data_IF_248021596077
#
_entry.id   IF_248021596077
#
_cell.length_a   1.000
_cell.length_b   1.000
_cell.length_c   1.000
_cell.angle_alpha   90.00
_cell.angle_beta   90.00
_cell.angle_gamma   90.00
#
_symmetry.space_group_name_H-M   'P 1'
#
loop_
_entity.id
_entity.type
_entity.pdbx_description
1 polymer ?
#
# COMPACT_ATOMS: atom_id res chain seq x y z
N UNK A 1 36.60 17.11 -50.13
CA UNK A 1 37.14 16.01 -48.70
C UNK A 1 37.57 16.66 -47.48
N UNK A 2 37.76 17.34 -46.97
CA UNK A 2 38.17 18.21 -46.08
C UNK A 2 36.86 18.55 -44.77
N UNK A 3 35.61 19.16 -45.13
CA UNK A 3 34.64 19.40 -44.76
C UNK A 3 34.27 18.32 -43.93
N UNK A 4 34.44 17.32 -44.42
CA UNK A 4 33.44 15.88 -43.98
C UNK A 4 34.16 15.38 -42.76
N UNK A 5 35.46 15.56 -42.74
CA UNK A 5 36.24 14.61 -41.32
C UNK A 5 35.87 15.91 -40.20
N UNK A 6 36.13 16.69 -40.37
CA UNK A 6 35.85 18.02 -39.43
C UNK A 6 34.42 17.98 -38.71
N UNK A 7 32.97 18.09 -39.33
CA UNK A 7 32.09 17.38 -39.47
C UNK A 7 31.75 16.45 -38.18
N UNK A 8 32.27 15.37 -38.59
CA UNK A 8 32.53 13.50 -38.07
C UNK A 8 33.29 13.89 -36.30
N UNK A 9 34.18 14.45 -36.37
CA UNK A 9 34.88 15.12 -35.05
C UNK A 9 34.03 15.93 -34.63
N UNK A 10 33.13 17.16 -34.54
CA UNK A 10 32.60 17.72 -34.04
C UNK A 10 31.41 16.74 -33.38
N UNK A 11 30.75 15.92 -34.37
CA UNK A 11 29.56 15.37 -34.03
C UNK A 11 30.44 14.13 -33.05
N UNK A 12 31.23 13.43 -32.94
CA UNK A 12 31.72 12.76 -31.46
C UNK A 12 32.36 13.66 -30.31
N UNK A 13 32.49 14.68 -30.52
CA UNK A 13 32.83 15.63 -29.61
C UNK A 13 31.37 15.81 -28.64
N UNK A 14 30.53 16.43 -29.43
CA UNK A 14 29.05 16.44 -29.03
C UNK A 14 28.41 15.39 -28.04
N UNK A 15 28.49 13.89 -28.60
CA UNK A 15 28.37 12.17 -28.49
C UNK A 15 28.96 12.50 -26.81
N UNK A 16 30.31 13.01 -26.65
CA UNK A 16 31.13 12.59 -25.06
C UNK A 16 30.57 13.68 -24.14
N UNK A 17 30.10 15.10 -24.34
CA UNK A 17 29.36 15.62 -23.04
C UNK A 17 27.80 15.06 -22.28
N UNK A 18 27.30 14.58 -23.02
CA UNK A 18 26.41 13.77 -22.81
C UNK A 18 26.49 13.00 -21.42
N UNK A 19 27.14 12.63 -21.32
CA UNK A 19 27.13 11.08 -20.38
C UNK A 19 28.15 11.70 -18.93
N UNK A 20 27.54 13.27 -18.79
CA UNK A 20 27.62 13.17 -17.22
C UNK A 20 26.36 12.49 -16.45
N UNK A 21 27.12 10.85 -16.10
CA UNK A 21 26.01 10.35 -14.83
C UNK A 21 26.60 10.91 -13.68
N UNK A 22 25.67 11.80 -13.62
CA UNK A 22 24.57 11.99 -12.38
C UNK A 22 24.81 10.80 -11.42
N UNK A 23 26.15 10.64 -11.11
CA UNK A 23 26.41 9.62 -9.58
C UNK A 23 25.61 9.94 -8.86
N UNK A 24 23.81 9.72 -8.51
CA UNK A 24 23.38 10.54 -7.26
C UNK A 24 23.97 10.25 -6.14
N UNK A 25 24.51 11.10 -5.46
CA UNK A 25 25.50 10.43 -4.73
C UNK A 25 24.51 9.92 -2.99
N UNK A 26 24.80 8.43 -3.10
CA UNK A 26 23.95 7.90 -2.33
C UNK A 26 23.95 8.54 -0.61
N UNK A 27 22.70 9.00 -0.29
CA UNK A 27 23.09 10.19 0.59
C UNK A 27 22.98 9.13 2.17
N UNK A 28 24.05 9.09 2.88
CA UNK A 28 24.03 8.52 3.51
C UNK A 28 23.03 7.72 4.86
N UNK A 29 22.70 6.66 5.30
CA UNK A 29 21.92 6.79 6.00
C UNK A 29 22.10 6.53 7.46
N UNK A 30 21.48 7.71 8.50
CA UNK A 30 22.10 7.67 10.23
C UNK A 30 21.52 6.18 10.62
N UNK A 31 21.47 6.28 12.42
CA UNK A 31 21.35 5.62 12.97
C UNK A 31 19.82 5.71 13.06
N UNK A 32 19.58 7.02 13.03
CA UNK A 32 18.13 7.28 13.53
C UNK A 32 17.19 7.02 12.27
N UNK A 33 17.90 6.80 11.23
CA UNK A 33 16.66 6.81 10.26
C UNK A 33 16.69 5.13 9.80
N UNK A 34 17.40 4.53 10.96
CA UNK A 34 17.40 2.46 10.53
C UNK A 34 16.08 2.26 11.57
N UNK A 35 15.65 3.19 12.63
CA UNK A 35 14.64 2.79 13.38
C UNK A 35 13.86 3.92 13.40
N UNK A 36 13.60 4.15 11.81
CA UNK A 36 12.34 4.52 11.36
C UNK A 36 10.68 4.31 11.09
N UNK A 37 11.14 2.75 10.52
CA UNK A 37 9.59 2.28 10.71
C UNK A 37 9.58 1.22 12.44
N UNK A 38 8.48 2.41 12.78
CA UNK A 38 7.82 2.12 14.58
C UNK A 38 7.40 0.54 14.30
N UNK A 39 6.32 0.24 13.36
CA UNK A 39 5.44 -0.91 13.22
C UNK A 39 4.79 -1.24 12.31
N UNK A 40 4.07 -2.24 11.95
CA UNK A 40 3.39 -2.58 11.61
C UNK A 40 2.16 -2.82 12.28
N UNK A 41 0.83 -2.02 11.84
CA UNK A 41 -0.35 -2.21 12.62
C UNK A 41 -1.35 -2.67 11.27
N UNK A 42 -1.80 -3.76 12.21
CA UNK A 42 -3.38 -4.63 11.40
C UNK A 42 -4.39 -4.41 12.36
N UNK A 43 -5.15 -3.29 11.95
CA UNK A 43 -6.41 -2.81 12.33
C UNK A 43 -7.64 -4.01 12.17
N UNK A 44 -8.11 -4.40 12.90
CA UNK A 44 -9.29 -5.34 12.84
C UNK A 44 -10.74 -4.21 12.46
N UNK A 45 -10.24 -4.00 11.19
CA UNK A 45 -11.76 -2.74 10.96
C UNK A 45 -12.92 -3.52 10.91
N UNK A 46 -13.63 -4.18 10.57
CA UNK A 46 -15.02 -4.71 10.12
C UNK A 46 -14.69 -6.17 11.05
N UNK A 47 -15.68 -6.66 11.74
CA UNK A 47 -16.34 -8.46 11.49
C UNK A 47 -17.73 -8.31 11.36
N UNK A 48 -18.02 -9.33 10.47
CA UNK A 48 -19.32 -9.68 10.55
C UNK A 48 -20.28 -9.85 11.47
N UNK A 49 -21.45 -8.44 11.54
CA UNK A 49 -22.80 -8.67 12.09
C UNK A 49 -24.28 -8.90 11.43
N UNK A 50 -24.47 -9.60 11.27
CA UNK A 50 -25.69 -9.75 10.83
C UNK A 50 -27.14 -8.96 11.11
N UNK A 51 -26.99 -8.17 11.52
CA UNK A 51 -27.25 -7.08 11.92
C UNK A 51 -27.29 -5.68 11.10
N UNK A 52 -25.58 -5.55 10.52
CA UNK A 52 -25.58 -4.65 9.90
C UNK A 52 -26.92 -4.38 8.04
N UNK A 53 -27.32 -3.74 8.00
CA UNK A 53 -28.04 -3.55 6.99
C UNK A 53 -27.19 -3.02 5.67
N UNK A 54 -27.16 -3.98 4.72
CA UNK A 54 -26.82 -3.47 3.60
C UNK A 54 -26.73 -3.79 2.13
N UNK A 55 -26.42 -2.89 0.98
CA UNK A 55 -27.02 -3.56 -0.08
C UNK A 55 -25.82 -4.34 -0.52
N UNK A 56 -26.04 -5.67 -0.95
CA UNK A 56 -25.40 -6.42 -1.43
C UNK A 56 -24.69 -6.62 -2.60
N UNK A 57 -25.68 -5.87 -3.60
CA UNK A 57 -25.51 -5.74 -4.90
C UNK A 57 -23.56 -6.26 -4.89
N UNK A 58 -23.22 -6.99 -5.72
CA UNK A 58 -21.82 -7.80 -5.99
C UNK A 58 -21.60 -8.65 -5.02
N UNK A 59 -21.85 -9.04 -3.90
CA UNK A 59 -21.85 -9.86 -3.52
C UNK A 59 -22.47 -9.79 -1.77
N UNK A 60 -22.44 -11.34 -0.80
CA UNK A 60 -23.23 -10.74 0.10
C UNK A 60 -21.69 -11.18 1.31
N UNK A 61 -21.42 -9.97 2.15
CA UNK A 61 -20.33 -10.34 2.69
C UNK A 61 -20.21 -12.38 3.80
N UNK A 62 -19.36 -12.62 3.50
CA UNK A 62 -19.44 -14.18 4.22
C UNK A 62 -20.09 -14.08 5.99
N UNK A 63 -20.63 -14.77 6.26
CA UNK A 63 -20.51 -15.19 7.94
C UNK A 63 -19.31 -15.81 8.91
N UNK A 64 -19.00 -14.58 9.45
CA UNK A 64 -17.55 -14.62 10.24
C UNK A 64 -16.40 -13.87 9.35
N UNK A 65 -16.50 -13.42 8.73
CA UNK A 65 -15.41 -12.38 7.44
C UNK A 65 -15.23 -11.12 8.67
N UNK A 66 -14.05 -11.21 8.58
CA UNK A 66 -13.44 -9.68 9.17
C UNK A 66 -12.20 -9.17 8.12
N UNK A 67 -12.53 -8.32 7.92
CA UNK A 67 -11.82 -7.16 7.17
C UNK A 67 -10.77 -6.61 8.02
N UNK A 68 -9.49 -6.72 7.60
CA UNK A 68 -8.30 -6.04 8.54
C UNK A 68 -8.16 -4.74 7.51
N UNK A 69 -7.42 -3.91 7.93
CA UNK A 69 -6.61 -2.84 7.72
C UNK A 69 -4.90 -3.15 8.03
N UNK A 70 -3.93 -2.33 6.89
CA UNK A 70 -2.55 -3.03 7.46
C UNK A 70 -1.72 -1.20 7.63
N UNK A 71 -1.33 -0.81 8.02
CA UNK A 71 -0.77 0.43 8.12
C UNK A 71 0.80 0.28 7.98
N UNK A 72 1.82 1.43 7.77
CA UNK A 72 3.09 1.48 8.07
C UNK A 72 2.97 2.40 9.17
N UNK A 73 3.75 2.45 10.07
CA UNK A 73 3.58 3.38 11.04
C UNK A 73 5.46 3.54 11.15
N UNK A 74 5.20 4.88 10.69
CA UNK A 74 6.72 5.68 10.58
C UNK A 74 6.99 6.98 11.63
N UNK A 75 8.15 7.02 11.98
CA UNK A 75 8.83 8.47 12.23
C UNK A 75 7.97 9.35 11.98
N UNK A 76 7.60 10.88 12.47
CA UNK A 76 7.38 12.01 12.03
C UNK A 76 8.64 12.02 10.95
N UNK A 77 8.27 13.16 9.50
CA UNK A 77 9.00 13.41 8.53
C UNK A 77 9.45 12.54 7.66
N UNK A 78 9.42 11.04 7.27
CA UNK A 78 9.29 9.77 6.99
C UNK A 78 8.43 9.97 5.89
N UNK A 79 8.58 9.58 4.91
CA UNK A 79 7.81 8.70 3.92
C UNK A 79 7.79 7.35 3.50
N UNK A 80 6.18 6.68 3.01
CA UNK A 80 6.63 5.53 2.42
C UNK A 80 6.50 5.63 0.89
N UNK A 81 7.66 4.81 0.29
CA UNK A 81 7.68 5.10 -1.06
C UNK A 81 6.98 4.00 -1.99
N UNK A 82 7.52 2.75 -1.38
CA UNK A 82 7.13 1.51 -1.98
C UNK A 82 6.46 0.52 -0.60
N UNK A 83 5.44 -0.66 -1.00
CA UNK A 83 5.56 -2.17 -0.81
C UNK A 83 6.27 -2.64 -1.59
N UNK A 84 7.06 -3.70 -1.67
CA UNK A 84 7.64 -4.54 -2.67
C UNK A 84 7.83 -6.07 -2.72
N UNK A 85 8.23 -6.77 -3.66
CA UNK A 85 8.71 -7.88 -4.11
C UNK A 85 9.80 -8.10 -5.25
N UNK A 86 10.72 -8.44 -4.20
CA UNK A 86 12.04 -8.87 -5.43
C UNK A 86 12.33 -10.51 -5.39
N UNK A 87 13.15 -11.02 -6.36
CA UNK A 87 13.26 -12.51 -6.03
C UNK A 87 14.08 -12.64 -4.77
N UNK A 88 15.09 -11.43 -4.38
CA UNK A 88 16.04 -11.97 -3.06
C UNK A 88 14.57 -11.59 -1.66
N UNK A 89 13.84 -11.30 -1.84
CA UNK A 89 12.50 -10.52 -1.00
C UNK A 89 11.26 -10.53 -1.32
N UNK A 90 11.00 -11.99 -1.52
CA UNK A 90 9.46 -12.41 -2.56
C UNK A 90 8.42 -11.69 -1.41
N UNK A 91 7.16 -10.79 -1.57
CA UNK A 91 6.29 -10.37 -0.80
C UNK A 91 4.99 -11.90 -1.34
N UNK A 92 4.16 -12.05 0.18
CA UNK A 92 3.12 -12.42 0.11
C UNK A 92 2.17 -11.96 0.94
N UNK A 93 0.60 -12.16 0.54
CA UNK A 93 -0.66 -11.61 1.51
C UNK A 93 -0.97 -13.16 1.45
N UNK A 94 -1.90 -13.70 2.46
CA UNK A 94 -2.22 -15.00 2.32
C UNK A 94 -3.80 -15.32 2.95
N UNK A 95 -4.46 -15.95 2.84
CA UNK A 95 -5.46 -16.29 3.59
C UNK A 95 -5.84 -17.86 3.92
N UNK A 96 -6.22 -18.48 4.71
CA UNK A 96 -6.30 -19.35 5.17
C UNK A 96 -7.96 -20.12 4.37
N UNK A 97 -8.81 -19.21 3.68
CA UNK A 97 -9.49 -19.40 3.15
C UNK A 97 -9.86 -18.59 1.67
N UNK A 98 -11.08 -17.94 1.30
CA UNK A 98 -10.25 -16.54 0.14
C UNK A 98 -10.67 -15.35 0.67
N UNK A 99 -9.96 -14.43 -0.16
CA UNK A 99 -10.29 -13.11 0.14
C UNK A 99 -12.13 -12.05 -0.41
N UNK A 100 -12.51 -11.82 -0.02
CA UNK A 100 -13.62 -11.26 -0.34
C UNK A 100 -13.39 -10.17 -1.35
N UNK A 101 -14.09 -9.99 -2.08
CA UNK A 101 -14.50 -9.09 -3.08
C UNK A 101 -15.98 -8.98 -3.62
N UNK A 102 -16.08 -7.54 -3.93
CA UNK A 102 -17.70 -7.15 -4.40
C UNK A 102 -17.14 -7.14 -5.93
N UNK A 103 -17.92 -8.24 -6.40
CA UNK A 103 -17.74 -8.15 -8.19
C UNK A 103 -18.53 -7.10 -8.70
N UNK A 104 -19.14 -6.03 -8.09
CA UNK A 104 -20.09 -4.94 -9.19
C UNK A 104 -19.57 -3.68 -8.47
N UNK A 105 -18.88 -2.90 -7.66
CA UNK A 105 -18.51 -1.91 -7.11
C UNK A 105 -17.27 -1.66 -6.72
N UNK A 106 -16.56 -3.32 -6.29
CA UNK A 106 -15.05 -3.50 -5.37
C UNK A 106 -14.04 -3.38 -6.63
N UNK A 107 -13.06 -2.94 -6.28
CA UNK A 107 -11.60 -2.20 -6.69
C UNK A 107 -10.30 -2.72 -5.96
N UNK A 108 -9.75 -3.16 -7.45
CA UNK A 108 -8.10 -3.88 -6.23
C UNK A 108 -7.21 -2.76 -6.21
N UNK A 109 -7.78 -1.05 -5.99
CA UNK A 109 -6.80 -0.34 -5.33
C UNK A 109 -7.64 0.76 -4.99
N UNK A 110 -7.50 1.21 -3.85
CA UNK A 110 -8.14 2.17 -2.89
C UNK A 110 -8.71 3.36 -3.32
N UNK A 111 -7.30 3.97 -4.27
CA UNK A 111 -7.79 5.43 -4.67
C UNK A 111 -8.39 5.28 -6.21
N UNK A 112 -8.92 3.69 -5.94
CA UNK A 112 -10.05 3.95 -7.29
C UNK A 112 -11.25 3.77 -7.07
N UNK A 113 -11.71 3.20 -5.64
CA UNK A 113 -12.71 3.28 -4.94
C UNK A 113 -13.58 4.69 -5.05
N UNK A 114 -14.63 4.73 -4.97
CA UNK A 114 -16.03 5.67 -5.13
C UNK A 114 -16.38 5.77 -4.04
N UNK A 115 -16.34 6.79 -3.36
CA UNK A 115 -17.43 6.97 -2.16
C UNK A 115 -18.70 7.24 -2.12
N UNK A 116 -19.29 6.93 -3.04
CA UNK A 116 -20.85 7.02 -2.99
C UNK A 116 -21.25 5.45 -3.66
N UNK A 117 -20.35 4.83 -3.93
CA UNK A 117 -20.09 3.13 -4.26
C UNK A 117 -20.35 2.19 -2.93
N UNK A 118 -19.65 2.95 -1.79
CA UNK A 118 -19.40 2.17 -0.55
C UNK A 118 -19.93 2.73 0.83
N UNK A 119 -20.95 3.54 0.57
CA UNK A 119 -21.94 4.11 1.14
C UNK A 119 -23.19 2.80 1.41
N UNK A 120 -23.50 2.46 2.63
CA UNK A 120 -24.29 1.13 2.90
C UNK A 120 -24.55 -0.52 2.08
N UNK A 121 -23.01 -0.45 1.44
CA UNK A 121 -23.04 -1.30 0.27
C UNK A 121 -21.65 -2.61 1.21
N UNK A 122 -21.92 -3.67 0.65
CA UNK A 122 -20.61 -4.31 1.27
C UNK A 122 -18.91 -4.11 0.11
N UNK A 123 -19.49 -3.32 -0.75
CA UNK A 123 -18.25 -2.80 -1.65
C UNK A 123 -16.99 -1.88 -0.46
N UNK A 124 -17.71 -1.76 0.43
CA UNK A 124 -16.87 -1.15 1.84
C UNK A 124 -15.83 -1.87 2.21
N UNK A 125 -16.17 -3.47 1.92
CA UNK A 125 -15.30 -4.58 2.98
C UNK A 125 -14.52 -4.87 1.77
N UNK A 126 -14.38 -4.04 0.49
CA UNK A 126 -13.52 -5.34 -0.49
C UNK A 126 -12.13 -5.42 -0.40
N UNK A 127 -11.07 -6.22 -0.90
CA UNK A 127 -9.98 -6.29 -0.55
C UNK A 127 -9.45 -5.95 -1.54
N UNK A 128 -8.03 -5.17 -1.21
CA UNK A 128 -7.49 -3.82 -2.14
C UNK A 128 -6.34 -3.46 -1.79
N UNK A 129 -4.95 -3.02 -2.52
CA UNK A 129 -4.33 -2.46 -1.79
C UNK A 129 -4.14 -0.62 -1.93
N UNK A 130 -3.29 -0.14 -1.34
CA UNK A 130 -2.90 1.04 -1.80
C UNK A 130 -2.00 1.90 -0.85
N UNK A 131 -1.81 3.36 -1.22
CA UNK A 131 -0.71 3.69 -0.69
C UNK A 131 -1.23 4.72 0.38
N UNK A 132 -2.15 4.94 1.57
CA UNK A 132 -2.86 5.39 1.90
C UNK A 132 -3.97 5.96 1.60
N UNK A 133 -4.88 5.84 0.55
CA UNK A 133 -5.95 6.32 -0.08
C UNK A 133 -7.05 4.81 0.69
N UNK A 134 -7.90 5.57 1.17
CA UNK A 134 -9.32 4.19 0.94
C UNK A 134 -10.20 4.56 -0.09
N UNK A 135 -10.37 5.71 -0.52
CA UNK A 135 -11.20 5.62 -1.94
C UNK A 135 -10.42 7.25 -2.20
N UNK A 136 -11.27 7.93 -3.59
CA UNK A 136 -10.97 8.70 -4.24
C UNK A 136 -10.51 10.11 -3.62
N UNK A 137 -11.46 10.23 -2.50
CA UNK A 137 -11.78 11.25 -1.60
C UNK A 137 -11.10 10.89 -0.06
N UNK A 138 -10.87 10.26 0.16
CA UNK A 138 -10.80 9.84 1.49
C UNK A 138 -9.14 8.86 1.67
N UNK A 139 -8.31 9.29 2.84
CA UNK A 139 -7.90 8.56 3.57
C UNK A 139 -7.67 7.69 4.58
N UNK A 140 -7.36 6.38 4.16
CA UNK A 140 -7.71 5.77 5.50
C UNK A 140 -6.87 5.89 6.65
N UNK A 141 -7.72 6.17 7.85
CA UNK A 141 -6.67 5.99 9.44
C UNK A 141 -7.33 5.19 10.25
N UNK A 142 -6.65 4.82 11.40
CA UNK A 142 -7.40 3.94 12.25
C UNK A 142 -8.88 4.59 13.04
N UNK A 143 -9.74 3.60 12.70
CA UNK A 143 -11.03 4.27 13.57
C UNK A 143 -10.87 5.09 14.68
N UNK A 144 -9.72 4.81 15.72
CA UNK A 144 -9.58 5.39 16.86
C UNK A 144 -9.10 7.03 16.49
N UNK A 145 -8.52 6.77 15.36
CA UNK A 145 -8.19 8.47 15.08
C UNK A 145 -8.91 9.49 14.23
N UNK A 146 -10.19 8.70 13.86
CA UNK A 146 -10.96 8.96 13.32
C UNK A 146 -12.59 9.90 14.20
N UNK A 147 -12.18 11.22 14.20
CA UNK A 147 -13.38 12.21 14.89
C UNK A 147 -14.34 12.74 14.08
N UNK A 148 -14.20 12.64 12.83
CA UNK A 148 -15.55 13.07 12.18
C UNK A 148 -16.73 12.52 11.47
N UNK A 149 -16.86 11.52 11.99
CA UNK A 149 -18.05 10.38 11.81
C UNK A 149 -17.85 9.49 10.99
N UNK A 150 -18.96 9.08 10.39
CA UNK A 150 -18.46 7.60 9.40
C UNK A 150 -19.65 8.24 8.11
N UNK A 151 -18.67 8.56 6.43
CA UNK A 151 -20.06 8.24 5.58
C UNK A 151 -20.62 7.06 4.84
N UNK A 152 -20.22 6.00 5.81
CA UNK A 152 -20.87 4.56 4.86
C UNK A 152 -21.94 4.30 5.42
N UNK A 153 -22.66 4.55 6.62
CA UNK A 153 -24.01 4.47 6.95
C UNK A 153 -24.08 2.56 7.22
N UNK A 154 -23.30 2.18 7.51
CA UNK A 154 -23.27 0.85 8.41
C UNK A 154 -23.54 0.79 9.90
N UNK A 155 -24.39 0.25 10.66
CA UNK A 155 -24.79 0.98 11.73
C UNK A 155 -23.41 0.31 12.62
N UNK A 156 -22.90 -0.86 12.54
CA UNK A 156 -21.39 -1.23 13.47
C UNK A 156 -20.21 0.17 13.07
N UNK A 157 -20.78 0.56 11.89
CA UNK A 157 -19.30 2.23 11.97
C UNK A 157 -20.33 3.29 11.77
N UNK A 158 -21.17 3.28 12.16
CA UNK A 158 -21.76 5.06 12.08
C UNK A 158 -20.99 6.49 13.06
N UNK A 159 -20.26 5.54 14.67
CA UNK A 159 -19.49 6.61 14.83
C UNK A 159 -17.60 7.03 14.29
N UNK A 160 -17.59 5.43 14.05
CA UNK A 160 -16.25 5.92 13.49
C UNK A 160 -16.15 4.95 11.96
N UNK A 161 -15.60 5.45 10.76
CA UNK A 161 -15.20 4.50 9.34
C UNK A 161 -14.09 4.54 9.51
N UNK A 162 -12.95 5.14 9.89
CA UNK A 162 -11.49 4.87 9.61
C UNK A 162 -11.15 5.89 8.47
N UNK A 163 -12.23 6.63 7.78
CA UNK A 163 -11.86 7.58 6.85
C UNK A 163 -11.72 9.09 6.99
N UNK A 164 -10.60 10.11 6.61
CA UNK A 164 -10.39 11.20 6.63
C UNK A 164 -10.35 11.92 5.30
N UNK A 165 -11.20 12.98 5.31
CA UNK A 165 -11.11 13.67 3.67
C UNK A 165 -9.87 14.47 3.40
N UNK A 166 -9.52 13.86 2.10
CA UNK A 166 -8.44 14.20 1.55
C UNK A 166 -8.26 14.39 0.02
N UNK A 167 -7.73 15.10 -1.09
CA UNK A 167 -7.47 14.32 -2.29
C UNK A 167 -6.16 13.67 -1.86
N UNK A 168 -7.02 12.46 -2.60
CA UNK A 168 -5.69 11.15 -2.11
C UNK A 168 -4.48 11.17 -3.64
N UNK A 169 -3.42 10.52 -3.42
CA UNK A 169 -2.54 10.44 -4.50
C UNK A 169 -3.08 9.16 -5.29
N UNK A 170 -2.78 9.25 -6.66
CA UNK A 170 -2.49 7.99 -7.31
C UNK A 170 -1.88 6.70 -6.84
N UNK A 171 -1.86 6.04 -7.31
CA UNK A 171 -0.74 4.65 -6.76
C UNK A 171 -0.08 3.97 -8.09
N UNK A 172 0.65 3.70 -8.14
CA UNK A 172 1.44 3.25 -9.46
C UNK A 172 2.05 1.78 -8.78
N UNK A 173 1.57 0.95 -9.47
CA UNK A 173 1.74 -0.56 -9.70
C UNK A 173 2.74 -0.74 -11.06
N UNK A 174 3.76 -1.61 -9.75
CA UNK A 174 4.61 -2.12 -11.11
C UNK A 174 5.16 -3.47 -11.30
N UNK A 175 4.90 -4.42 -12.73
CA UNK A 175 4.95 -5.75 -12.24
C UNK A 175 3.57 -6.32 -11.70
N UNK A 176 2.73 -5.75 -11.69
CA UNK A 176 1.37 -6.24 -11.33
C UNK A 176 0.04 -5.56 -11.54
N UNK A 177 -0.79 -5.92 -11.62
CA UNK A 177 -2.20 -5.31 -11.87
C UNK A 177 -3.12 -4.92 -10.75
N UNK A 178 -3.58 -3.98 -10.64
CA UNK A 178 -4.26 -3.27 -9.38
C UNK A 178 -5.70 -4.18 -9.14
N UNK A 179 -5.62 -5.13 -10.29
CA UNK A 179 -7.09 -5.37 -9.93
C UNK A 179 -7.21 -6.79 -9.78
N UNK A 180 -6.16 -7.14 -9.15
CA UNK A 180 -5.47 -8.60 -8.88
C UNK A 180 -6.96 -9.12 -8.09
N UNK A 181 -7.21 -8.76 -6.98
CA UNK A 181 -8.60 -8.63 -6.03
C UNK A 181 -9.85 -8.87 -6.68
N UNK A 182 -10.05 -8.49 -7.94
CA UNK A 182 -11.51 -8.24 -8.64
C UNK A 182 -11.47 -9.48 -9.51
N UNK A 183 -10.19 -9.55 -9.97
CA UNK A 183 -10.34 -10.88 -11.48
C UNK A 183 -10.06 -11.67 -10.80
N UNK A 184 -9.77 -12.23 -9.47
CA UNK A 184 -9.88 -13.56 -9.24
C UNK A 184 -10.73 -13.61 -7.39
N UNK A 185 -11.88 -13.95 -8.08
CA UNK A 185 -13.00 -14.00 -6.60
C UNK A 185 -12.51 -14.87 -5.59
N UNK A 186 -11.76 -16.41 -5.95
CA UNK A 186 -11.40 -17.17 -5.93
C UNK A 186 -9.99 -17.20 -5.39
N UNK A 187 -9.28 -16.26 -5.36
CA UNK A 187 -7.99 -16.40 -4.78
C UNK A 187 -7.73 -16.60 -3.76
N UNK A 188 -6.73 -16.99 -2.63
CA UNK A 188 -6.42 -17.00 -1.45
C UNK A 188 -5.11 -16.34 -1.07
N UNK A 189 -4.42 -16.13 -2.06
CA UNK A 189 -2.75 -15.50 -2.13
C UNK A 189 -2.75 -14.47 -3.12
N UNK A 190 -2.31 -13.61 -2.79
CA UNK A 190 -1.53 -12.66 -3.77
C UNK A 190 0.07 -12.60 -3.03
N UNK A 191 0.96 -13.01 -4.19
CA UNK A 191 2.13 -13.47 -4.61
C UNK A 191 2.95 -12.57 -5.41
N UNK A 192 4.75 -11.52 -5.32
CA UNK A 192 5.13 -10.93 -6.14
C UNK A 192 6.48 -11.61 -5.36
N UNK A 193 7.32 -11.70 -6.87
CA UNK A 193 8.70 -11.43 -6.14
C UNK A 193 8.95 -10.44 -7.58
N UNK A 194 8.75 -9.54 -8.15
CA UNK A 194 9.10 -8.82 -9.32
C UNK A 194 7.68 -7.85 -9.64
N UNK A 195 7.42 -6.84 -7.86
CA UNK A 195 6.23 -6.10 -8.23
C UNK A 195 6.00 -5.38 -6.86
N UNK A 196 5.50 -4.14 -7.30
CA UNK A 196 5.38 -2.89 -6.26
C UNK A 196 3.83 -2.53 -6.66
N UNK A 197 3.48 -1.68 -4.98
CA UNK A 197 2.92 -0.28 -5.46
C UNK A 197 3.67 0.82 -4.90
N UNK A 198 3.26 1.67 -5.82
CA UNK A 198 4.27 3.10 -4.97
C UNK A 198 3.68 4.09 -5.39
N UNK A 199 4.29 5.59 -4.33
CA UNK A 199 4.09 6.75 -4.64
C UNK A 199 5.24 7.72 -4.87
N UNK A 200 5.37 7.82 -6.38
CA UNK A 200 6.85 9.12 -6.13
C UNK A 200 6.67 9.84 -5.45
N UNK A 201 8.23 9.44 -5.08
CA UNK A 201 8.41 11.22 -3.90
C UNK A 201 7.91 10.48 -2.65
N UNK A 202 7.27 9.29 -2.28
CA UNK A 202 6.57 9.17 -1.43
C UNK A 202 5.42 9.78 -0.39
N UNK A 203 4.96 8.78 0.63
CA UNK A 203 3.51 9.69 1.04
C UNK A 203 3.54 9.74 2.46
N UNK A 204 3.47 10.65 3.43
CA UNK A 204 3.07 10.13 4.83
C UNK A 204 1.87 10.45 4.91
N UNK A 205 1.58 9.52 6.02
CA UNK A 205 -0.07 9.88 6.91
C UNK A 205 -0.35 10.63 6.89
N UNK A 206 -2.06 10.84 6.87
CA UNK A 206 -2.60 11.96 6.56
C UNK A 206 -2.96 13.15 8.30
N UNK A 207 -2.42 12.15 9.40
CA UNK A 207 -2.80 12.34 10.67
C UNK A 207 -0.76 12.97 11.27
N UNK A 208 -0.72 13.32 11.94
CA UNK A 208 0.41 13.63 12.92
C UNK A 208 1.22 12.33 13.10
N UNK A 209 0.44 11.32 13.58
CA UNK A 209 0.75 9.39 14.15
C UNK A 209 1.94 8.96 12.39
N UNK A 210 1.56 9.74 11.37
CA UNK A 210 2.21 9.72 10.27
C UNK A 210 2.08 7.77 9.65
N UNK A 211 1.12 7.61 9.76
CA UNK A 211 0.69 6.08 9.69
C UNK A 211 0.48 6.52 8.24
N UNK A 212 0.59 5.19 7.42
CA UNK A 212 -0.14 4.97 6.01
C UNK A 212 -0.37 3.60 6.04
N UNK A 213 -1.93 3.47 5.26
CA UNK A 213 -2.66 2.51 5.48
C UNK A 213 -2.35 1.99 4.24
N UNK A 214 -2.14 0.42 3.60
CA UNK A 214 -1.22 -0.39 2.21
C UNK A 214 -1.99 -1.04 1.97
N UNK A 215 -3.09 -1.39 2.91
CA UNK A 215 -3.94 -2.80 2.12
C UNK A 215 -5.05 -2.71 2.87
N UNK A 216 -6.77 -3.07 2.04
CA UNK A 216 -7.41 -3.48 2.99
C UNK A 216 -7.82 -4.77 2.57
N UNK A 217 -8.25 -5.96 3.65
CA UNK A 217 -8.34 -7.68 3.48
C UNK A 217 -9.30 -7.60 3.86
N UNK A 218 -10.32 -8.70 3.32
CA UNK A 218 -11.85 -8.91 4.05
C UNK A 218 -11.38 -10.85 4.31
N UNK A 219 -11.51 -11.13 4.58
CA UNK A 219 -11.72 -13.21 4.83
C UNK A 219 -12.46 -13.35 5.63
N UNK A 220 -13.03 -14.89 6.12
CA UNK A 220 -13.44 -15.98 7.13
C UNK A 220 -12.13 -16.01 7.26
N UNK A 221 -11.22 -16.85 7.09
CA UNK A 221 -9.91 -17.38 7.35
C UNK A 221 -8.52 -16.58 7.99
N UNK A 222 -7.47 -17.50 8.39
CA UNK A 222 -6.96 -16.53 9.30
C UNK A 222 -5.56 -15.91 8.36
N UNK A 223 -5.73 -14.93 8.14
CA UNK A 223 -4.57 -13.70 7.47
C UNK A 223 -3.09 -14.07 8.12
N UNK A 224 -2.00 -13.82 6.64
CA UNK A 224 -0.95 -14.10 7.34
C UNK A 224 0.03 -13.11 6.04
N UNK A 225 1.06 -12.73 6.64
CA UNK A 225 1.85 -11.96 4.99
C UNK A 225 3.39 -11.79 5.41
N UNK A 226 3.82 -11.58 4.45
CA UNK A 226 5.29 -11.30 4.58
C UNK A 226 5.80 -9.93 3.55
N UNK A 227 6.30 -8.89 3.98
CA UNK A 227 5.94 -7.97 3.22
C UNK A 227 7.44 -7.57 3.03
N UNK A 228 7.93 -6.37 2.15
CA UNK A 228 9.40 -5.66 1.81
C UNK A 228 8.97 -3.81 1.80
N UNK A 229 9.07 -3.18 2.55
CA UNK A 229 8.97 -1.41 2.41
C UNK A 229 10.29 -1.09 2.43
N UNK A 230 9.72 0.13 1.38
CA UNK A 230 10.93 1.50 1.09
C UNK A 230 10.12 2.87 1.68
N UNK A 231 11.01 3.10 2.27
CA UNK A 231 10.66 4.49 3.20
C UNK A 231 11.94 5.63 2.11
N UNK A 232 11.07 6.42 2.64
CA UNK A 232 12.34 8.50 2.15
C UNK A 232 12.37 8.87 3.71
N UNK A 233 13.87 9.09 3.63
CA UNK A 233 14.56 10.10 4.84
C UNK A 233 13.90 11.29 4.59
N UNK A 234 14.09 12.17 5.47
CA UNK A 234 14.00 13.95 5.80
C UNK A 234 14.81 14.56 4.90
N UNK A 235 16.34 13.39 4.54
CA UNK A 235 17.16 14.14 3.81
C UNK A 235 17.34 13.67 2.31
N UNK A 236 16.16 12.86 1.63
CA UNK A 236 16.18 12.64 0.54
C UNK A 236 16.96 11.01 0.14
N UNK A 237 17.00 10.00 0.94
CA UNK A 237 17.87 9.00 0.89
C UNK A 237 16.55 8.04 1.12
N UNK A 238 16.94 6.72 0.67
CA UNK A 238 16.31 5.44 0.36
C UNK A 238 16.34 4.64 1.94
N UNK A 239 15.37 4.13 2.13
CA UNK A 239 15.91 3.24 3.64
C UNK A 239 14.93 1.76 2.93
N UNK A 240 15.13 0.61 2.64
CA UNK A 240 14.91 -0.62 2.41
C UNK A 240 14.51 -1.43 3.83
N UNK A 241 13.49 -1.95 4.29
CA UNK A 241 13.57 -2.74 5.40
C UNK A 241 12.81 -4.41 4.90
N UNK A 242 13.45 -5.22 5.24
CA UNK A 242 12.85 -6.65 4.72
C UNK A 242 13.05 -7.52 5.94
N UNK A 243 11.83 -8.31 5.63
CA UNK A 243 11.04 -9.02 6.57
C UNK A 243 12.16 -10.12 6.99
N UNK A 244 13.01 -10.79 5.81
CA UNK A 244 14.09 -11.55 5.96
C UNK A 244 15.66 -11.74 5.27
N UNK A 245 16.58 -11.85 5.87
CA UNK A 245 17.64 -11.64 4.86
C UNK A 245 17.94 -10.91 4.27
N UNK A 246 18.21 -9.48 4.92
CA UNK A 246 18.80 -8.35 4.76
C UNK A 246 20.64 -8.42 4.35
N UNK A 247 20.29 -7.52 2.80
CA UNK A 247 21.62 -7.44 1.42
C UNK A 247 22.09 -6.18 1.79
N UNK A 248 23.43 -6.01 1.74
CA UNK A 248 23.54 -4.56 1.84
C UNK A 248 23.48 -3.61 3.35
N UNK A 249 22.65 -2.56 2.48
CA UNK A 249 22.50 -1.52 3.78
C UNK A 249 20.88 -1.55 4.01
N UNK A 250 20.31 -2.83 3.38
CA UNK A 250 18.79 -3.94 4.08
C UNK A 250 18.80 -3.23 5.59
N UNK A 251 17.46 -3.22 6.12
CA UNK A 251 17.24 -3.27 7.67
C UNK A 251 16.35 -4.74 7.75
N UNK A 252 16.81 -5.62 8.33
CA UNK A 252 16.01 -6.97 9.18
C UNK A 252 14.73 -5.63 9.77
N UNK A 253 13.52 -6.21 9.66
CA UNK A 253 12.48 -5.77 10.35
C UNK A 253 11.49 -7.12 10.82
N UNK A 254 11.22 -7.43 11.61
CA UNK A 254 10.34 -8.74 12.66
C UNK A 254 9.10 -8.64 12.56
N UNK A 255 8.28 -7.78 11.64
CA UNK A 255 7.12 -6.66 12.42
C UNK A 255 6.36 -6.54 10.69
N UNK A 256 7.33 -6.78 9.90
CA UNK A 256 6.79 -7.32 8.18
C UNK A 256 6.40 -8.64 8.06
N UNK A 257 6.77 -9.52 9.18
CA UNK A 257 6.16 -10.75 9.09
C UNK A 257 4.89 -10.98 10.30
N UNK A 258 3.46 -11.61 9.54
CA UNK A 258 2.71 -11.79 10.34
C UNK A 258 1.72 -12.86 10.28
N UNK A 259 1.73 -13.80 11.51
CA UNK A 259 0.96 -15.18 10.76
C UNK A 259 -0.44 -15.13 11.75
N UNK A 260 -1.38 -15.66 11.94
CA UNK A 260 -2.65 -16.26 11.93
C UNK A 260 -3.34 -14.80 12.76
N UNK A 261 -3.30 -13.94 11.94
CA UNK A 261 -4.13 -13.02 11.72
C UNK A 261 -5.74 -13.31 12.14
N UNK A 262 -5.96 -13.08 12.98
CA UNK A 262 -7.51 -13.42 13.07
C UNK A 262 -9.01 -12.56 13.87
#
# INVERSE_FOLDING_TARGET
>A
MKNNILKKIIFSLLLFINYSVFSQVKKPISDLDKVALEKIIVEKYYSYDSKDIMDTLGGVLPKGCSVYRIYVDMKPNYTLQAVYGVSEHPLSIKTTTLFFNNTNQGQGSGDYVNDSKIINNTAAFDSWLTMGAATKAHYGILKAEDKDGSILKINSLNSSDGLISSTTKPVTYFGMIPNFFNTYNSSNMFFTDNGSWAIFGGIKGPTEENRVLIAQLATEGELSFELNIQMGTPTGASINYVAKNPQGAEIKYDGLIQNKIK
#
